data_IF_094386832997
#
_entry.id   IF_094386832997
#
_cell.length_a   1.000
_cell.length_b   1.000
_cell.length_c   1.000
_cell.angle_alpha   90.00
_cell.angle_beta   90.00
_cell.angle_gamma   90.00
#
_symmetry.space_group_name_H-M   'P 1'
#
loop_
_entity.id
_entity.type
_entity.pdbx_description
1 polymer ?
#
# COMPACT_ATOMS: atom_id res chain seq x y z
N UNK A 1 20.23 -3.16 44.99
CA UNK A 1 19.80 -2.81 43.71
C UNK A 1 19.03 -3.44 42.66
N UNK A 2 17.86 -2.28 42.45
CA UNK A 2 16.97 -2.36 41.73
C UNK A 2 17.29 -3.13 40.06
N UNK A 3 16.64 -4.23 39.81
CA UNK A 3 16.59 -4.73 38.39
C UNK A 3 15.55 -3.81 37.78
N UNK A 4 16.09 -3.15 36.59
CA UNK A 4 14.71 -2.98 35.73
C UNK A 4 14.56 -3.63 35.09
N UNK A 5 12.89 -3.73 35.15
CA UNK A 5 12.43 -4.49 34.15
C UNK A 5 12.09 -3.87 32.61
N UNK A 6 13.35 -4.53 31.45
CA UNK A 6 13.02 -3.82 30.16
C UNK A 6 11.76 -4.55 29.62
N UNK A 7 10.84 -4.04 29.72
CA UNK A 7 9.89 -4.53 29.01
C UNK A 7 9.97 -4.31 27.63
N UNK A 8 10.62 -5.56 26.81
CA UNK A 8 10.44 -5.45 25.28
C UNK A 8 9.45 -5.15 24.43
N UNK A 9 9.06 -3.97 24.11
CA UNK A 9 8.28 -3.39 22.81
C UNK A 9 7.84 -4.60 21.73
N UNK A 10 7.26 -5.32 22.27
CA UNK A 10 7.17 -6.13 21.19
C UNK A 10 6.27 -5.84 19.45
N UNK A 11 6.36 -4.57 19.30
CA UNK A 11 5.80 -3.80 18.32
C UNK A 11 6.87 -3.93 17.11
N UNK A 12 6.51 -4.57 16.10
CA UNK A 12 6.86 -4.96 14.36
C UNK A 12 6.92 -3.28 14.00
N UNK A 13 8.19 -2.41 13.97
CA UNK A 13 7.64 -1.25 13.33
C UNK A 13 7.94 -1.24 11.90
N UNK A 14 7.17 -0.89 11.26
CA UNK A 14 7.04 -1.05 9.66
C UNK A 14 7.31 0.53 9.09
N UNK A 15 8.72 0.24 8.18
CA UNK A 15 9.21 1.55 8.02
C UNK A 15 8.60 1.92 6.68
N UNK A 16 8.40 2.99 6.41
CA UNK A 16 7.93 3.39 5.07
C UNK A 16 9.08 3.67 3.93
N UNK A 17 8.90 3.20 2.93
CA UNK A 17 9.57 2.71 1.92
C UNK A 17 9.89 4.20 1.20
N UNK A 18 10.39 5.62 2.14
CA UNK A 18 11.25 6.70 1.40
C UNK A 18 11.20 7.17 -0.10
N UNK A 19 12.80 6.35 0.22
CA UNK A 19 13.49 6.23 -0.90
C UNK A 19 12.85 5.48 -2.40
N UNK A 20 12.01 4.43 -2.19
CA UNK A 20 11.60 4.02 -3.44
C UNK A 20 10.19 4.68 -3.30
N UNK A 21 9.35 5.32 -2.93
CA UNK A 21 8.67 6.64 -3.11
C UNK A 21 8.73 7.44 -3.53
N UNK A 22 9.90 8.30 -3.43
CA UNK A 22 10.31 9.43 -4.03
C UNK A 22 10.66 9.07 -5.12
N UNK A 23 11.16 8.08 -6.28
CA UNK A 23 11.38 7.76 -7.66
C UNK A 23 10.12 7.34 -7.96
N UNK A 24 8.99 7.16 -7.54
CA UNK A 24 8.10 6.94 -8.02
C UNK A 24 7.64 8.33 -8.55
N UNK A 25 7.65 9.12 -7.26
CA UNK A 25 7.38 10.72 -7.52
C UNK A 25 7.95 11.68 -8.54
N UNK A 26 9.33 11.38 -8.41
CA UNK A 26 10.43 11.82 -9.50
C UNK A 26 9.63 11.54 -10.96
N UNK A 27 9.99 9.89 -11.42
CA UNK A 27 8.96 9.29 -12.91
C UNK A 27 8.10 9.78 -13.06
N UNK A 28 7.08 10.40 -11.87
CA UNK A 28 6.04 10.67 -12.60
C UNK A 28 5.90 12.74 -12.51
N UNK A 29 7.18 13.35 -12.57
CA UNK A 29 7.57 14.85 -13.05
C UNK A 29 6.92 15.60 -11.00
N UNK A 30 6.27 14.66 -10.27
CA UNK A 30 6.05 15.81 -8.95
C UNK A 30 6.79 15.52 -7.96
N UNK A 31 6.86 16.86 -7.23
CA UNK A 31 7.58 16.54 -5.82
C UNK A 31 7.19 16.14 -4.47
N UNK A 32 5.77 15.71 -4.65
CA UNK A 32 5.42 15.88 -3.14
C UNK A 32 3.95 14.82 -3.61
N UNK A 33 2.97 14.29 -3.04
CA UNK A 33 1.49 13.44 -2.86
C UNK A 33 0.67 14.58 -3.19
N UNK A 34 0.77 15.62 -2.73
CA UNK A 34 -0.39 16.97 -2.56
C UNK A 34 -0.40 17.62 -4.45
N UNK A 35 0.39 17.08 -5.37
CA UNK A 35 0.51 17.36 -6.55
C UNK A 35 0.05 16.48 -7.29
N UNK A 36 -0.28 15.19 -6.72
CA UNK A 36 -0.43 13.80 -7.34
C UNK A 36 -2.10 14.50 -7.83
N UNK A 37 -1.92 14.44 -9.53
CA UNK A 37 -3.66 13.96 -10.08
C UNK A 37 -4.10 12.39 -9.76
N UNK A 38 -5.28 12.56 -9.94
CA UNK A 38 -5.97 10.77 -9.64
C UNK A 38 -4.93 9.68 -11.00
N UNK A 39 -4.50 11.04 -12.34
CA UNK A 39 -4.01 10.03 -13.59
C UNK A 39 -2.81 9.62 -12.90
N UNK A 40 -2.10 10.95 -12.03
CA UNK A 40 -0.80 10.13 -11.58
C UNK A 40 -0.69 9.37 -9.81
N UNK A 41 -1.44 9.58 -9.46
CA UNK A 41 -2.00 8.20 -8.40
C UNK A 41 -1.92 7.13 -8.93
N UNK A 42 -3.03 6.86 -10.16
CA UNK A 42 -2.83 5.58 -10.82
C UNK A 42 -1.84 5.25 -11.46
N UNK A 43 -0.89 6.31 -12.11
CA UNK A 43 0.41 5.58 -12.94
C UNK A 43 1.52 5.10 -11.61
N UNK A 44 1.28 5.98 -10.80
CA UNK A 44 2.31 5.46 -8.88
C UNK A 44 2.00 4.34 -8.81
N UNK A 45 0.64 4.34 -8.35
CA UNK A 45 0.25 2.78 -8.37
C UNK A 45 -0.09 1.57 -9.02
N UNK A 46 0.07 1.89 -10.27
CA UNK A 46 0.86 0.77 -11.39
C UNK A 46 1.97 0.34 -11.91
N UNK A 47 2.86 1.55 -11.34
CA UNK A 47 4.56 0.78 -11.17
C UNK A 47 4.68 0.31 -9.86
N UNK A 48 3.99 0.76 -8.70
CA UNK A 48 4.02 -0.12 -7.34
C UNK A 48 3.96 -1.60 -7.48
N UNK A 49 3.09 -1.84 -8.07
CA UNK A 49 2.06 -2.84 -8.42
C UNK A 49 2.89 -4.12 -9.04
N UNK A 50 3.91 -3.05 -10.21
CA UNK A 50 4.94 -3.64 -11.34
C UNK A 50 5.98 -4.07 -10.53
N UNK A 51 6.37 -2.96 -9.36
CA UNK A 51 7.83 -3.65 -8.82
C UNK A 51 7.74 -4.65 -7.76
N UNK A 52 6.47 -4.18 -7.05
CA UNK A 52 6.21 -5.56 -6.22
C UNK A 52 6.05 -7.27 -6.79
N UNK A 53 5.06 -7.41 -8.24
CA UNK A 53 5.37 -8.40 -9.17
C UNK A 53 6.71 -8.85 -9.52
N UNK A 54 7.79 -8.00 -9.71
CA UNK A 54 9.34 -7.96 -10.13
C UNK A 54 9.91 -8.96 -8.59
N UNK A 55 9.11 -8.55 -7.15
CA UNK A 55 9.98 -8.34 -6.00
C UNK A 55 10.71 -7.49 -5.46
N UNK A 56 10.60 -6.89 -6.14
CA UNK A 56 11.41 -5.24 -6.09
C UNK A 56 11.13 -4.57 -5.24
N UNK A 57 9.45 -4.70 -4.68
CA UNK A 57 8.88 -4.68 -3.17
C UNK A 57 8.34 -5.11 -2.82
N UNK A 58 8.78 -5.03 -1.42
CA UNK A 58 7.73 -6.07 -0.26
C UNK A 58 6.04 -5.95 -0.01
N UNK A 59 5.36 -6.37 0.31
CA UNK A 59 4.24 -6.78 0.48
C UNK A 59 3.96 -5.55 1.60
N UNK A 60 4.57 -5.17 2.62
CA UNK A 60 4.72 -4.25 3.53
C UNK A 60 5.01 -2.84 3.11
N UNK A 61 5.68 -2.84 2.42
CA UNK A 61 6.09 -1.47 0.87
C UNK A 61 4.87 -1.08 0.33
N UNK A 62 4.42 -2.31 -0.79
CA UNK A 62 3.38 -1.78 -0.85
C UNK A 62 1.98 -1.36 -0.06
N UNK A 63 1.91 -1.62 0.70
CA UNK A 63 0.67 -1.55 1.95
C UNK A 63 0.82 -0.69 2.00
N UNK A 64 2.28 -0.25 2.68
CA UNK A 64 2.77 1.63 3.32
C UNK A 64 2.44 2.66 1.81
N UNK A 65 2.68 2.31 0.90
CA UNK A 65 2.78 3.16 -0.77
C UNK A 65 1.51 3.31 -0.50
N UNK A 66 0.78 2.46 -1.00
CA UNK A 66 -0.90 2.16 -1.08
C UNK A 66 -1.65 3.03 0.08
N UNK A 67 -1.63 2.88 1.01
CA UNK A 67 -2.19 3.75 2.08
C UNK A 67 -1.83 5.10 2.41
N UNK A 68 -0.87 5.16 1.85
CA UNK A 68 -0.44 6.71 1.55
C UNK A 68 -1.02 7.53 0.69
N UNK A 69 -0.91 6.93 -0.26
CA UNK A 69 -1.73 7.57 -1.91
C UNK A 69 -3.09 7.19 -1.52
N UNK A 70 -3.95 6.58 -0.67
CA UNK A 70 -5.62 6.60 -0.27
C UNK A 70 -5.58 7.24 0.24
N UNK A 71 -4.48 7.55 1.18
CA UNK A 71 -5.03 8.74 2.44
C UNK A 71 -5.06 10.09 2.08
N UNK A 72 -3.61 10.09 1.43
CA UNK A 72 -3.02 12.09 1.13
C UNK A 72 -3.58 12.28 -0.11
N UNK A 73 -3.42 10.77 -0.94
CA UNK A 73 -3.50 11.34 -2.82
C UNK A 73 -5.43 11.57 -3.16
N UNK A 74 -6.25 10.59 -2.34
CA UNK A 74 -7.58 10.40 -2.84
C UNK A 74 -8.07 11.11 -2.15
N UNK A 75 -9.13 12.39 -2.98
CA UNK A 75 -10.08 13.48 -1.80
C UNK A 75 -10.98 12.30 -1.42
N UNK A 76 -11.58 13.13 -0.26
CA UNK A 76 -13.02 12.33 0.43
C UNK A 76 -14.24 12.00 -0.47
N UNK A 77 -13.88 12.80 -1.72
CA UNK A 77 -15.54 12.32 -2.63
C UNK A 77 -14.68 11.40 -3.79
N UNK A 78 -14.34 10.88 -4.00
CA UNK A 78 -13.00 9.59 -4.72
C UNK A 78 -13.09 8.82 -4.40
N UNK A 79 -13.01 8.69 -2.87
CA UNK A 79 -12.98 7.15 -1.91
C UNK A 79 -13.36 6.36 -2.25
N UNK A 80 -14.89 6.91 -2.01
CA UNK A 80 -15.94 5.54 -2.31
C UNK A 80 -16.52 5.35 -3.90
N UNK A 81 -16.09 6.58 -4.60
CA UNK A 81 -16.74 6.91 -5.79
C UNK A 81 -16.11 5.90 -7.38
N UNK A 82 -14.18 5.92 -6.95
CA UNK A 82 -13.29 5.57 -7.89
C UNK A 82 -13.21 4.21 -7.42
N UNK A 83 -12.57 2.96 -8.59
CA UNK A 83 -12.08 1.49 -8.65
C UNK A 83 -10.56 2.13 -8.15
N UNK A 84 -9.37 3.00 -8.20
CA UNK A 84 -8.48 3.29 -7.82
C UNK A 84 -8.74 3.14 -6.12
N UNK A 85 -9.37 4.55 -5.68
CA UNK A 85 -9.61 3.96 -4.57
C UNK A 85 -9.58 2.71 -4.01
N UNK A 86 -10.55 2.12 -3.78
CA UNK A 86 -10.93 0.90 -3.50
C UNK A 86 -10.13 0.26 -3.81
N UNK A 87 -9.10 0.26 -5.01
CA UNK A 87 -8.02 -0.79 -4.69
C UNK A 87 -6.60 -0.45 -4.29
N UNK A 88 -6.53 0.54 -3.86
CA UNK A 88 -5.28 1.35 -3.36
C UNK A 88 -5.83 0.78 -1.81
N UNK A 89 -6.99 0.78 -1.53
CA UNK A 89 -7.75 0.45 0.04
C UNK A 89 -7.47 -0.96 0.07
N UNK A 90 -7.81 -1.81 -0.64
CA UNK A 90 -7.47 -3.21 -0.78
C UNK A 90 -6.03 -3.61 -0.45
N UNK A 91 -5.43 -2.91 -1.24
CA UNK A 91 -3.48 -3.42 -1.18
C UNK A 91 -2.55 -2.61 0.43
N UNK A 92 -3.46 -1.51 0.78
CA UNK A 92 -3.06 -1.07 1.70
C UNK A 92 -3.46 -1.73 3.02
N UNK A 93 -4.47 -2.73 3.30
CA UNK A 93 -5.07 -3.66 3.59
C UNK A 93 -4.29 -5.12 4.09
N UNK A 94 -3.36 -5.48 2.88
CA UNK A 94 -2.72 -6.69 2.40
C UNK A 94 -1.60 -7.13 3.50
N UNK A 95 -0.89 -5.96 4.05
CA UNK A 95 -0.12 -6.68 5.51
C UNK A 95 -0.58 -6.73 6.75
N UNK A 96 -1.92 -6.32 7.03
CA UNK A 96 -2.72 -6.39 8.22
C UNK A 96 -3.24 -8.12 7.99
N UNK A 97 -4.12 -8.47 7.21
CA UNK A 97 -4.39 -9.42 6.42
C UNK A 97 -3.50 -10.85 6.43
N UNK A 98 -2.64 -10.49 6.00
CA UNK A 98 -1.73 -11.78 5.78
C UNK A 98 -1.01 -12.30 7.43
N UNK A 99 -0.54 -11.20 8.09
CA UNK A 99 -0.24 -11.60 9.60
C UNK A 99 -1.40 -12.17 10.54
N UNK A 100 -2.41 -11.95 10.32
CA UNK A 100 -3.41 -12.59 10.63
C UNK A 100 -4.44 -13.99 9.94
N UNK A 101 -3.34 -14.38 8.70
CA UNK A 101 -3.71 -15.19 7.95
C UNK A 101 -4.15 -16.81 8.52
N UNK A 102 -3.74 -16.80 10.04
CA UNK A 102 -4.83 -18.57 10.71
C UNK A 102 -6.28 -17.89 10.82
N UNK A 103 -6.42 -16.70 11.35
CA UNK A 103 -7.99 -16.60 11.53
C UNK A 103 -8.32 -16.76 9.74
N UNK A 104 -9.38 -17.95 9.01
CA UNK A 104 -9.87 -17.91 7.97
C UNK A 104 -10.68 -16.92 7.29
N UNK A 105 -11.31 -15.90 8.05
CA UNK A 105 -11.69 -14.84 7.24
C UNK A 105 -10.48 -14.01 6.78
N UNK A 106 -9.46 -13.54 7.37
CA UNK A 106 -8.72 -12.72 7.22
C UNK A 106 -7.66 -13.45 5.80
N UNK A 107 -7.78 -14.75 5.96
CA UNK A 107 -7.27 -15.07 4.97
C UNK A 107 -7.84 -15.02 3.81
N UNK A 108 -8.98 -15.35 3.98
CA UNK A 108 -9.86 -15.32 2.93
C UNK A 108 -10.00 -14.08 2.25
N UNK A 109 -9.86 -12.98 2.83
CA UNK A 109 -10.00 -11.34 2.74
C UNK A 109 -8.55 -11.02 2.28
N UNK A 110 -7.43 -11.58 2.51
CA UNK A 110 -6.28 -11.58 1.46
C UNK A 110 -6.01 -11.89 0.49
N UNK A 111 -6.66 -12.99 0.22
CA UNK A 111 -7.05 -14.05 -1.40
C UNK A 111 -8.24 -13.06 -2.16
N UNK A 112 -8.89 -12.82 -1.58
CA UNK A 112 -10.01 -11.51 -2.35
C UNK A 112 -9.33 -10.04 -2.43
N UNK A 113 -8.70 -9.58 -2.15
CA UNK A 113 -7.85 -7.92 -2.07
C UNK A 113 -6.51 -8.14 -2.61
N UNK A 114 -5.87 -9.41 -2.72
CA UNK A 114 -4.32 -9.59 -3.75
C UNK A 114 -4.97 -10.46 -4.92
N UNK A 115 -6.16 -10.41 -5.39
CA UNK A 115 -6.83 -10.85 -6.46
C UNK A 115 -6.58 -9.33 -7.17
N UNK A 116 -7.50 -8.86 -6.09
CA UNK A 116 -8.34 -7.46 -6.84
C UNK A 116 -7.47 -6.57 -7.03
N UNK A 117 -6.38 -6.32 -6.35
CA UNK A 117 -4.84 -5.42 -6.51
C UNK A 117 -4.06 -6.22 -8.03
N UNK A 118 -3.91 -7.38 -8.03
CA UNK A 118 -2.91 -7.91 -9.61
C UNK A 118 -4.10 -7.66 -10.52
N UNK A 119 -5.42 -8.01 -10.24
CA UNK A 119 -6.24 -7.87 -11.74
C UNK A 119 -6.57 -6.05 -11.93
N UNK A 120 -6.36 -5.18 -11.02
CA UNK A 120 -6.06 -3.83 -11.75
C UNK A 120 -4.92 -3.73 -12.86
N UNK A 121 -4.06 -4.54 -12.95
CA UNK A 121 -2.83 -3.97 -14.17
C UNK A 121 -3.40 -4.80 -15.03
N UNK A 122 -4.22 -5.81 -14.99
CA UNK A 122 -4.49 -6.60 -16.42
C UNK A 122 -5.90 -6.25 -17.15
N UNK A 123 -6.81 -4.67 -16.17
CA UNK A 123 -8.00 -4.33 -16.45
C UNK A 123 -7.49 -3.48 -17.15
N UNK A 124 -7.32 -2.44 -17.04
CA UNK A 124 -6.62 -1.04 -17.43
C UNK A 124 -5.35 -0.65 -18.10
N UNK A 125 -4.97 -1.43 -19.05
CA UNK A 125 -3.74 -1.76 -20.15
C UNK A 125 -4.77 -1.49 -21.12
#
# INVERSE_FOLDING_TARGET
MKQQNIKEDKTIRIIFPTKKFKKYLEKSGVSSTKELSLDLIHNVFVETIGDFRKGELSLDELSGISNHLWSDGISDKDKFNSDLAKTLYSAAELSFYVRNVQDKDAAKRFIEFLREVLSYTSSNI
#
